data_IF_422427730150
#
_entry.id   IF_422427730150
#
_cell.length_a   1.000
_cell.length_b   1.000
_cell.length_c   1.000
_cell.angle_alpha   90.00
_cell.angle_beta   90.00
_cell.angle_gamma   90.00
#
_symmetry.space_group_name_H-M   'P 1'
#
loop_
_entity.id
_entity.type
_entity.pdbx_description
1 polymer ?
#
# COMPACT_ATOMS: atom_id res chain seq x y z
N UNK A 1 -7.20 9.61 2.95
CA UNK A 1 -7.09 8.60 1.86
C UNK A 1 -7.48 8.83 0.60
N UNK A 2 -7.02 8.29 -0.14
CA UNK A 2 -6.90 9.20 -1.80
C UNK A 2 -6.65 7.79 -2.65
N UNK A 3 -7.60 7.98 -4.08
CA UNK A 3 -7.04 7.17 -5.17
C UNK A 3 -5.63 7.19 -6.00
N UNK A 4 -4.97 8.29 -5.23
CA UNK A 4 -3.73 8.89 -5.99
C UNK A 4 -3.75 9.75 -7.14
N UNK A 5 -4.71 9.13 -7.83
CA UNK A 5 -4.46 10.53 -9.32
C UNK A 5 -4.28 11.93 -9.26
N UNK A 6 -4.46 12.64 -8.54
CA UNK A 6 -4.56 13.81 -8.38
C UNK A 6 -3.42 14.33 -6.69
N UNK A 7 -2.35 13.00 -6.08
CA UNK A 7 -2.45 13.13 -4.97
C UNK A 7 -0.70 14.20 -5.82
N UNK A 8 0.04 13.93 -6.83
CA UNK A 8 1.19 14.84 -7.08
C UNK A 8 1.12 16.21 -7.11
N UNK A 9 -0.14 16.61 -7.94
CA UNK A 9 -0.68 18.18 -7.94
C UNK A 9 -0.87 18.10 -6.42
N UNK A 10 -1.34 17.54 -5.20
CA UNK A 10 -2.24 18.41 -4.18
C UNK A 10 -0.96 17.64 -2.95
N UNK A 11 0.26 17.18 -3.21
CA UNK A 11 1.04 16.83 -2.07
C UNK A 11 1.88 18.00 -1.46
N UNK A 12 2.00 19.20 -2.49
CA UNK A 12 2.97 20.11 -1.73
C UNK A 12 2.24 21.21 -1.10
N UNK A 13 0.61 21.32 -1.24
CA UNK A 13 -0.51 21.57 -0.57
C UNK A 13 -0.89 21.30 1.01
N UNK A 14 -0.97 19.45 0.53
CA UNK A 14 -1.18 18.66 1.52
C UNK A 14 -0.02 18.97 2.97
N UNK A 15 1.19 18.98 2.47
CA UNK A 15 2.69 19.05 3.49
C UNK A 15 2.34 20.68 4.02
N UNK A 16 2.36 21.56 3.29
CA UNK A 16 1.83 22.76 3.91
C UNK A 16 0.88 23.35 4.87
N UNK A 17 -0.08 22.55 4.57
CA UNK A 17 -1.37 22.36 5.39
C UNK A 17 -1.33 21.41 7.10
N UNK A 18 0.08 20.78 7.10
CA UNK A 18 0.40 19.76 7.88
C UNK A 18 0.33 18.52 8.21
N UNK A 19 -0.10 17.89 6.96
CA UNK A 19 -0.70 16.77 6.77
C UNK A 19 0.88 15.78 6.60
N UNK A 20 1.45 14.60 7.38
CA UNK A 20 2.31 14.44 7.72
C UNK A 20 1.99 12.66 6.88
N UNK A 21 0.84 11.98 6.98
CA UNK A 21 0.50 11.08 6.40
C UNK A 21 -0.40 10.47 5.06
N UNK A 22 -0.17 9.89 4.19
CA UNK A 22 -0.95 9.80 3.09
C UNK A 22 -1.76 8.22 2.94
N UNK A 23 -2.73 7.96 2.53
CA UNK A 23 -3.42 6.55 2.82
C UNK A 23 -3.65 6.78 0.92
N UNK A 24 -2.76 5.74 0.18
CA UNK A 24 -3.18 5.66 -1.08
C UNK A 24 -3.83 4.60 -1.67
N UNK A 25 -5.05 3.73 -2.23
CA UNK A 25 -5.66 2.86 -2.05
C UNK A 25 -5.43 2.27 -3.22
N UNK A 26 -4.82 1.43 -3.73
CA UNK A 26 -4.17 0.89 -4.97
C UNK A 26 -4.04 -0.82 -4.80
N UNK A 27 -4.78 -1.40 -5.54
CA UNK A 27 -4.89 -2.79 -5.76
C UNK A 27 -4.12 -3.58 -6.49
N UNK A 28 -3.31 -2.59 -7.02
CA UNK A 28 -2.61 -3.49 -8.12
C UNK A 28 -1.24 -2.83 -8.91
N UNK A 29 -0.06 -3.16 -9.14
CA UNK A 29 0.88 -2.43 -9.27
C UNK A 29 0.79 -2.63 -11.10
N UNK A 30 0.16 -3.56 -11.81
CA UNK A 30 0.62 -3.74 -12.84
C UNK A 30 -0.52 -3.29 -13.70
N UNK A 31 0.08 -2.38 -14.90
CA UNK A 31 -0.30 -0.85 -15.61
C UNK A 31 -1.75 -1.75 -16.12
N UNK A 32 -1.69 -2.86 -16.93
CA UNK A 32 -2.86 -3.05 -17.72
C UNK A 32 -4.22 -3.60 -16.30
N UNK A 33 -3.89 -4.15 -15.81
CA UNK A 33 -4.61 -4.43 -14.38
C UNK A 33 -5.63 -3.59 -14.07
N UNK A 34 -4.57 -2.25 -14.06
CA UNK A 34 -4.87 -0.88 -12.88
C UNK A 34 -5.69 -0.72 -13.75
N UNK A 35 -5.75 0.09 -15.07
CA UNK A 35 -6.48 0.61 -16.10
C UNK A 35 -7.84 -0.44 -16.37
N UNK A 36 -7.73 -1.47 -16.64
CA UNK A 36 -9.01 -2.35 -16.70
C UNK A 36 -10.07 -2.02 -15.49
N UNK A 37 -9.59 -1.84 -14.20
CA UNK A 37 -10.18 -2.25 -12.98
C UNK A 37 -10.40 -0.62 -12.84
N UNK A 38 -10.05 -0.04 -13.48
CA UNK A 38 -10.45 2.02 -12.67
C UNK A 38 -10.40 3.10 -14.15
N UNK A 39 -11.56 2.66 -14.83
CA UNK A 39 -12.49 3.21 -15.95
C UNK A 39 -11.73 3.60 -17.02
N UNK A 40 -10.40 3.16 -16.93
CA UNK A 40 -9.20 3.21 -18.05
C UNK A 40 -7.83 4.57 -17.85
N UNK A 41 -8.37 4.67 -16.08
CA UNK A 41 -7.50 5.79 -15.81
C UNK A 41 -6.03 4.90 -15.72
N UNK A 42 -4.82 5.44 -15.78
CA UNK A 42 -3.40 5.42 -15.89
C UNK A 42 -2.98 4.88 -14.71
N UNK A 43 -1.92 4.15 -14.28
CA UNK A 43 -1.34 4.03 -12.66
C UNK A 43 -0.56 4.85 -12.53
N UNK A 44 0.18 5.67 -13.58
CA UNK A 44 1.65 6.27 -13.83
C UNK A 44 1.29 7.66 -12.55
N UNK A 45 0.13 8.40 -12.44
CA UNK A 45 -0.18 9.47 -12.19
C UNK A 45 -0.07 8.84 -10.66
N UNK A 46 -0.71 8.09 -10.10
CA UNK A 46 -1.00 7.26 -9.05
C UNK A 46 0.82 7.06 -8.54
N UNK A 47 1.86 6.22 -9.42
CA UNK A 47 3.28 6.17 -8.90
C UNK A 47 4.04 7.79 -8.93
N UNK A 48 3.34 8.46 -9.27
CA UNK A 48 3.99 9.93 -9.79
C UNK A 48 3.44 10.02 -8.41
N UNK A 49 2.18 10.23 -7.78
CA UNK A 49 2.05 10.93 -6.59
C UNK A 49 2.94 10.79 -5.26
N UNK A 50 2.93 9.37 -5.61
CA UNK A 50 3.64 8.05 -3.97
C UNK A 50 4.96 9.65 -4.18
N UNK A 51 5.40 8.95 -5.35
CA UNK A 51 7.06 9.47 -5.29
C UNK A 51 7.07 11.33 -4.98
N UNK A 52 6.34 11.72 -5.61
CA UNK A 52 6.00 13.29 -5.17
C UNK A 52 5.99 13.57 -3.35
N UNK A 53 4.80 12.45 -2.68
CA UNK A 53 4.80 12.78 -1.30
C UNK A 53 6.05 12.33 -0.26
N UNK A 54 6.80 11.31 -0.93
CA UNK A 54 8.14 10.98 -0.29
C UNK A 54 8.79 11.91 -0.14
N UNK A 55 8.98 12.49 -1.64
CA UNK A 55 9.94 13.76 -1.69
C UNK A 55 10.26 14.86 -0.60
N UNK A 56 8.82 14.48 -0.38
CA UNK A 56 8.22 15.75 0.64
C UNK A 56 8.44 15.11 1.71
N UNK A 57 8.93 14.26 2.69
CA UNK A 57 9.27 13.17 3.59
C UNK A 57 7.34 12.76 4.42
N UNK A 58 6.80 12.74 3.42
CA UNK A 58 5.23 12.11 3.97
C UNK A 58 5.47 10.45 3.91
N UNK A 59 4.78 9.87 5.33
CA UNK A 59 4.98 8.52 5.52
C UNK A 59 3.45 8.13 4.37
N UNK A 60 3.79 7.24 3.91
CA UNK A 60 2.77 6.18 2.98
C UNK A 60 1.96 4.98 3.41
N UNK A 61 0.63 5.31 3.23
CA UNK A 61 0.28 3.45 3.52
C UNK A 61 -0.35 3.34 2.47
N UNK A 62 -0.21 2.02 1.66
CA UNK A 62 -1.50 1.51 0.62
C UNK A 62 -2.37 0.49 0.88
N UNK A 63 -3.71 0.70 1.09
CA UNK A 63 -4.30 0.51 1.01
C UNK A 63 -4.78 -0.90 -0.08
N UNK A 64 -4.69 -2.31 0.23
CA UNK A 64 -4.97 -3.19 -0.63
C UNK A 64 -6.16 -4.36 -0.41
N UNK A 65 -6.93 -4.49 -0.93
CA UNK A 65 -7.83 -5.47 -1.73
C UNK A 65 -6.97 -6.38 -2.39
N UNK A 66 -6.85 -7.61 -2.11
CA UNK A 66 -6.68 -8.78 -3.22
C UNK A 66 -8.29 -9.31 -3.34
N UNK A 67 -8.37 -9.45 -4.50
CA UNK A 67 -9.24 -10.63 -5.11
C UNK A 67 -8.81 -11.91 -5.88
N UNK A 68 -9.20 -12.87 -5.86
CA UNK A 68 -9.22 -13.82 -6.30
C UNK A 68 -9.04 -14.29 -7.67
N UNK A 69 -8.21 -14.45 -8.35
CA UNK A 69 -8.11 -14.88 -9.80
C UNK A 69 -7.53 -12.96 -10.47
N UNK A 70 -7.79 -11.96 -9.65
CA UNK A 70 -7.20 -10.79 -10.25
C UNK A 70 -6.08 -10.40 -9.97
N UNK A 71 -5.42 -10.23 -8.30
CA UNK A 71 -4.10 -9.45 -8.27
C UNK A 71 -3.69 -10.24 -6.56
N UNK A 72 -4.22 -11.71 -6.73
CA UNK A 72 -3.58 -12.83 -5.72
C UNK A 72 -2.50 -13.16 -6.03
N UNK A 73 -2.23 -12.87 -7.12
CA UNK A 73 -0.74 -13.20 -7.61
C UNK A 73 0.30 -12.31 -7.32
N UNK A 74 -0.01 -11.31 -6.69
CA UNK A 74 0.68 -10.22 -6.66
C UNK A 74 1.15 -10.11 -5.00
N UNK A 75 1.05 -10.62 -4.71
CA UNK A 75 1.19 -10.80 -3.01
C UNK A 75 2.76 -10.50 -2.71
N UNK A 76 3.79 -11.32 -3.47
CA UNK A 76 5.06 -11.48 -2.95
C UNK A 76 5.70 -9.90 -3.99
N UNK A 77 4.72 -9.02 -4.64
CA UNK A 77 5.34 -8.13 -5.19
C UNK A 77 5.35 -6.49 -4.49
N UNK A 78 4.12 -6.94 -3.94
CA UNK A 78 3.84 -6.17 -2.52
C UNK A 78 4.58 -6.15 -1.16
N UNK A 79 4.89 -7.41 -1.00
CA UNK A 79 6.09 -7.61 0.02
C UNK A 79 7.36 -7.21 -0.49
N UNK A 80 7.62 -6.56 -2.23
CA UNK A 80 8.92 -6.84 -2.31
C UNK A 80 9.27 -5.22 -2.33
N UNK A 81 8.15 -4.39 -2.24
CA UNK A 81 7.74 -2.99 -1.99
C UNK A 81 8.30 -2.25 -0.80
N UNK A 82 8.06 -3.53 0.08
CA UNK A 82 8.70 -3.05 1.60
C UNK A 82 9.79 -3.13 1.62
N UNK A 83 10.62 -3.55 0.63
CA UNK A 83 12.16 -3.86 0.77
C UNK A 83 13.06 -2.19 0.51
N UNK A 84 11.94 -2.29 -0.58
CA UNK A 84 12.67 -1.03 -1.61
C UNK A 84 11.83 0.51 -0.81
N UNK A 85 10.93 0.70 -0.10
CA UNK A 85 10.47 2.00 0.67
C UNK A 85 9.65 0.93 2.05
N UNK A 86 9.76 3.14 2.82
CA UNK A 86 9.01 2.38 4.07
C UNK A 86 8.14 2.73 3.96
N UNK A 87 7.59 2.18 2.56
CA UNK A 87 5.51 2.29 3.00
C UNK A 87 5.09 1.00 3.77
N UNK A 88 4.02 1.22 4.52
CA UNK A 88 3.18 0.55 5.28
C UNK A 88 2.16 -0.09 4.24
N UNK A 89 1.87 -1.55 3.84
CA UNK A 89 1.40 -1.90 2.93
C UNK A 89 -0.13 -2.86 3.72
N UNK A 90 -1.00 -2.11 3.76
CA UNK A 90 -2.12 -2.78 4.53
C UNK A 90 -3.46 -3.68 4.04
N UNK A 91 -3.69 -4.96 3.96
CA UNK A 91 -4.01 -5.95 3.32
C UNK A 91 -5.26 -5.53 4.04
N UNK A 92 -6.63 -5.39 3.01
CA UNK A 92 -7.96 -5.20 3.63
C UNK A 92 -8.36 -7.02 3.72
N UNK A 93 -9.83 -6.68 4.44
CA UNK A 93 -10.72 -8.40 4.92
C UNK A 93 -11.09 -8.68 3.65
N UNK A 94 -10.61 -8.92 2.20
CA UNK A 94 -11.28 -9.15 1.06
C UNK A 94 -11.08 -10.76 0.55
N UNK A 95 -9.83 -10.91 1.51
CA UNK A 95 -9.36 -12.43 1.42
C UNK A 95 -8.86 -13.26 2.50
N UNK A 96 -9.19 -14.38 2.87
CA UNK A 96 -8.55 -14.89 4.15
C UNK A 96 -7.09 -14.57 4.09
N UNK A 97 -6.62 -13.64 5.26
CA UNK A 97 -5.56 -13.79 5.62
C UNK A 97 -4.03 -14.30 5.62
N UNK A 98 -4.51 -15.70 6.05
CA UNK A 98 -4.25 -17.12 6.80
C UNK A 98 -3.72 -17.02 5.34
N UNK A 99 -3.77 -17.42 3.77
CA UNK A 99 -3.18 -17.37 2.35
C UNK A 99 -2.48 -16.38 2.41
N UNK A 100 -2.85 -14.79 2.68
CA UNK A 100 -1.37 -14.24 2.26
C UNK A 100 -0.30 -14.57 3.47
N UNK A 101 -0.34 -14.38 4.50
CA UNK A 101 0.62 -14.94 5.84
C UNK A 101 1.48 -16.26 4.86
N UNK A 102 0.91 -17.33 4.46
CA UNK A 102 1.32 -18.54 3.70
C UNK A 102 2.58 -17.85 2.91
N UNK A 103 2.29 -17.18 1.94
CA UNK A 103 3.54 -16.81 1.11
C UNK A 103 4.22 -15.86 1.81
N UNK A 104 4.36 -15.75 3.12
CA UNK A 104 5.41 -14.97 3.66
C UNK A 104 5.84 -15.46 4.98
N UNK A 105 6.14 -16.69 5.40
CA UNK A 105 6.23 -17.63 6.14
C UNK A 105 7.52 -17.09 7.88
N UNK A 106 8.15 -15.90 7.15
CA UNK A 106 8.90 -15.28 8.19
C UNK A 106 8.48 -14.19 8.64
N UNK A 107 7.24 -13.50 8.42
CA UNK A 107 6.77 -12.17 8.67
C UNK A 107 6.26 -12.56 9.91
N UNK A 108 7.16 -11.25 10.95
CA UNK A 108 6.39 -11.27 12.70
C UNK A 108 5.46 -10.43 12.65
N UNK A 109 5.09 -10.05 14.00
CA UNK A 109 4.44 -9.07 14.51
C UNK A 109 4.77 -8.13 15.17
N UNK A 110 4.64 -7.21 14.83
CA UNK A 110 5.40 -5.76 15.78
C UNK A 110 4.08 -4.94 16.10
N UNK A 111 4.49 -4.09 17.19
CA UNK A 111 3.49 -3.16 17.66
C UNK A 111 3.08 -2.57 16.16
N UNK A 112 1.53 -2.85 16.59
CA UNK A 112 0.66 -1.84 15.75
C UNK A 112 0.65 0.01 16.31
N UNK A 113 0.47 0.80 15.46
CA UNK A 113 0.25 2.07 15.95
C UNK A 113 -1.12 2.61 16.11
N UNK A 114 -2.09 1.32 15.90
CA UNK A 114 -3.58 1.53 16.12
C UNK A 114 -4.44 0.01 16.27
N UNK A 115 -4.97 0.33 17.15
CA UNK A 115 -6.13 -1.59 17.72
C UNK A 115 -6.70 -1.24 16.31
N UNK A 116 -6.55 -0.73 14.64
CA UNK A 116 -7.67 -1.40 13.88
C UNK A 116 -6.70 -2.24 13.08
N UNK A 117 -5.00 -2.35 13.00
CA UNK A 117 -4.59 -2.50 12.22
C UNK A 117 -3.10 -3.81 12.96
N UNK A 118 -3.44 -4.65 12.31
CA UNK A 118 -2.33 -5.69 12.89
C UNK A 118 -0.69 -5.44 12.29
N UNK A 119 0.03 -4.71 13.13
CA UNK A 119 1.41 -4.90 11.93
C UNK A 119 2.37 -5.86 11.85
N UNK A 120 3.11 -6.02 10.81
CA UNK A 120 3.69 -7.15 11.03
C UNK A 120 4.97 -6.98 9.89
N UNK A 121 6.41 -7.06 10.28
CA UNK A 121 7.71 -6.78 9.51
C UNK A 121 8.24 -8.12 8.90
N UNK A 122 8.27 -8.20 7.88
CA UNK A 122 9.43 -9.12 7.30
C UNK A 122 10.79 -9.15 7.47
N UNK A 123 12.12 -9.79 7.81
CA UNK A 123 12.57 -9.80 8.35
C UNK A 123 13.74 -9.17 6.92
N UNK A 124 14.86 -7.78 7.16
CA UNK A 124 15.18 -7.62 6.47
C UNK A 124 14.44 -6.24 5.41
N UNK A 125 12.91 -6.16 5.78
CA UNK A 125 12.36 -4.72 5.04
C UNK A 125 12.50 -3.71 5.76
N UNK A 126 12.09 -2.75 5.32
CA UNK A 126 12.33 -1.45 5.69
C UNK A 126 10.72 -0.67 5.91
N UNK A 127 9.75 -1.10 4.78
CA UNK A 127 8.21 -1.04 5.57
C UNK A 127 7.82 -2.19 6.04
N UNK A 128 6.70 -2.32 6.47
CA UNK A 128 5.77 -3.39 7.40
C UNK A 128 4.94 -3.89 6.55
N UNK A 129 4.33 -4.43 6.50
CA UNK A 129 2.65 -5.06 6.43
C UNK A 129 1.86 -5.13 7.34
N UNK A 130 0.97 -4.71 6.95
CA UNK A 130 -0.81 -4.68 8.09
C UNK A 130 -1.54 -5.43 7.56
N UNK A 131 -2.21 -6.37 8.54
CA UNK A 131 -3.86 -6.41 7.85
C UNK A 131 -4.89 -5.52 9.27
N UNK A 132 -5.84 -5.08 8.15
CA UNK A 132 -6.89 -4.85 8.44
C UNK A 132 -7.47 -5.53 9.41
N UNK A 133 -8.31 -5.18 10.76
CA UNK A 133 -9.15 -6.09 11.15
C UNK A 133 -10.49 -5.76 11.32
N UNK A 134 -11.29 -6.83 11.40
CA UNK A 134 -12.53 -6.40 10.64
C UNK A 134 -13.52 -6.43 12.06
#
# INVERSE_FOLDING_TARGET
VTDGQDLAEKAESMKKEGVTDVTVVVNTFNFTRYKESNDGKELQPVIDGINKAVDLQMNIRLNVGLKEGFNDDEILDFLQLTFQHKYDIVFLPTINYDLIKSKMPALRQVQGDFGEVDMYKYPGSVGRIGFLKN
#
